data_IF_372859942486
#
_entry.id   IF_372859942486
#
_cell.length_a   1.000
_cell.length_b   1.000
_cell.length_c   1.000
_cell.angle_alpha   90.00
_cell.angle_beta   90.00
_cell.angle_gamma   90.00
#
_symmetry.space_group_name_H-M   'P 1'
#
loop_
_entity.id
_entity.type
_entity.pdbx_description
1 polymer ?
#
# COMPACT_ATOMS: atom_id res chain seq x y z
N UNK A 1 -35.56 -5.78 19.70
CA UNK A 1 -35.24 -4.46 19.00
C UNK A 1 -34.10 -4.13 18.67
N UNK A 2 -32.99 -4.90 17.37
CA UNK A 2 -31.72 -4.36 17.47
C UNK A 2 -32.03 -3.07 16.85
N UNK A 3 -30.78 -2.78 17.80
CA UNK A 3 -29.91 -1.23 17.32
C UNK A 3 -29.55 -1.08 16.12
N UNK A 4 -30.23 -1.08 15.26
CA UNK A 4 -29.29 -0.58 14.14
C UNK A 4 -28.55 0.59 13.61
N UNK A 5 -27.45 0.14 14.26
CA UNK A 5 -26.35 1.21 14.51
C UNK A 5 -26.31 1.53 13.05
N UNK A 6 -26.67 2.91 13.38
CA UNK A 6 -25.87 3.67 11.65
C UNK A 6 -24.91 3.54 11.24
N UNK A 7 -25.52 2.81 9.84
CA UNK A 7 -23.77 2.90 9.08
C UNK A 7 -23.56 4.00 8.06
N UNK A 8 -22.28 4.29 8.52
CA UNK A 8 -22.06 5.66 8.23
C UNK A 8 -22.42 5.51 6.64
N UNK A 9 -22.43 7.24 6.22
CA UNK A 9 -22.88 7.51 4.45
C UNK A 9 -21.66 7.11 3.50
N UNK A 10 -22.17 7.21 2.56
CA UNK A 10 -21.25 7.08 1.63
C UNK A 10 -19.77 8.17 1.24
N UNK A 11 -20.82 9.89 1.89
CA UNK A 11 -20.42 10.59 1.89
C UNK A 11 -18.97 10.76 3.17
N UNK A 12 -19.56 10.36 3.94
CA UNK A 12 -18.32 10.07 5.02
C UNK A 12 -17.53 9.19 4.65
N UNK A 13 -17.39 8.21 5.02
CA UNK A 13 -16.31 6.92 4.27
C UNK A 13 -15.57 7.87 2.85
N UNK A 14 -16.13 8.13 1.95
CA UNK A 14 -15.15 8.87 1.05
C UNK A 14 -14.49 9.59 1.97
N UNK A 15 -15.31 10.98 2.33
CA UNK A 15 -14.22 12.06 2.93
C UNK A 15 -13.33 11.30 3.92
N UNK A 16 -13.69 10.29 5.20
CA UNK A 16 -12.59 9.69 6.01
C UNK A 16 -11.58 9.12 5.52
N UNK A 17 -11.71 8.17 4.34
CA UNK A 17 -10.92 7.47 3.81
C UNK A 17 -10.19 8.67 2.76
N UNK A 18 -10.34 9.62 2.27
CA UNK A 18 -9.76 10.60 1.78
C UNK A 18 -8.81 11.19 2.81
N UNK A 19 -9.21 11.90 3.74
CA UNK A 19 -8.34 12.92 4.67
C UNK A 19 -7.57 12.09 5.18
N UNK A 20 -7.76 10.73 5.36
CA UNK A 20 -6.78 9.42 6.39
C UNK A 20 -5.39 9.06 5.21
N UNK A 21 -5.96 9.06 3.59
CA UNK A 21 -4.86 9.20 2.68
C UNK A 21 -3.90 10.61 2.47
N UNK A 22 -4.50 11.74 2.65
CA UNK A 22 -3.61 12.96 2.25
C UNK A 22 -1.90 12.95 3.00
N UNK A 23 -2.15 12.25 4.22
CA UNK A 23 -0.74 12.50 4.28
C UNK A 23 0.09 11.89 4.06
N UNK A 24 0.47 10.77 3.17
CA UNK A 24 0.96 10.56 2.49
C UNK A 24 1.69 10.59 1.38
N UNK A 25 0.24 11.30 0.50
CA UNK A 25 0.41 12.30 -0.35
C UNK A 25 1.57 13.49 -0.09
N UNK A 26 1.04 13.93 1.02
CA UNK A 26 2.10 15.11 1.51
C UNK A 26 3.65 14.40 1.75
N UNK A 27 3.35 13.33 2.45
CA UNK A 27 4.83 13.37 2.97
C UNK A 27 5.78 12.63 1.84
N UNK A 28 5.19 12.45 0.32
CA UNK A 28 5.92 12.03 -0.75
C UNK A 28 6.35 13.06 -1.04
N UNK A 29 5.53 14.05 -1.12
CA UNK A 29 5.64 15.26 -2.07
C UNK A 29 6.99 16.09 -1.40
N UNK A 30 6.94 16.07 -0.22
CA UNK A 30 7.61 16.49 0.89
C UNK A 30 9.02 16.10 0.64
N UNK A 31 8.98 14.67 0.89
CA UNK A 31 10.12 13.63 0.49
C UNK A 31 11.19 14.13 -0.66
N UNK A 32 10.25 14.44 -2.30
CA UNK A 32 10.58 14.70 -3.22
C UNK A 32 11.66 16.19 -3.32
N UNK A 33 10.85 16.59 -2.62
CA UNK A 33 11.32 18.33 -2.86
C UNK A 33 12.48 18.41 -1.94
N UNK A 34 12.72 18.03 -0.87
CA UNK A 34 14.07 17.68 0.03
C UNK A 34 14.89 16.89 -0.88
N UNK A 35 14.67 16.03 -1.49
CA UNK A 35 15.90 14.76 -1.68
C UNK A 35 15.55 14.78 -3.32
N UNK A 36 15.40 15.93 -3.34
CA UNK A 36 15.73 15.87 -5.43
C UNK A 36 16.81 16.64 -5.55
N UNK A 37 18.32 16.43 -5.99
CA UNK A 37 19.52 17.28 -6.14
C UNK A 37 18.55 18.55 -7.47
N UNK A 38 19.86 19.45 -7.19
CA UNK A 38 19.42 21.14 -8.13
C UNK A 38 19.12 19.87 -9.73
N UNK A 39 20.40 19.34 -9.81
CA UNK A 39 20.88 18.90 -11.04
C UNK A 39 20.19 17.38 -11.89
N UNK A 40 18.98 17.11 -10.87
CA UNK A 40 18.18 16.20 -11.43
C UNK A 40 17.31 16.67 -11.89
N UNK A 41 16.51 17.92 -11.43
CA UNK A 41 15.21 18.76 -11.73
C UNK A 41 15.37 18.99 -13.29
N UNK A 42 14.03 18.27 -14.25
CA UNK A 42 14.12 18.42 -15.79
C UNK A 42 13.77 20.19 -15.60
N UNK A 43 14.35 20.60 -17.07
CA UNK A 43 14.87 21.72 -17.32
C UNK A 43 13.22 22.69 -17.42
N UNK A 44 12.87 23.81 -16.88
CA UNK A 44 11.85 24.46 -17.35
C UNK A 44 11.02 24.12 -15.97
N UNK A 45 11.24 23.51 -15.13
CA UNK A 45 10.83 22.98 -13.67
C UNK A 45 11.37 23.42 -12.74
N UNK A 46 10.87 24.34 -11.74
CA UNK A 46 11.56 24.11 -10.01
C UNK A 46 11.14 22.78 -9.26
N UNK A 47 12.37 22.75 -8.07
CA UNK A 47 12.07 22.14 -7.58
C UNK A 47 10.79 21.83 -6.48
N UNK A 48 10.19 23.04 -6.29
CA UNK A 48 8.52 23.20 -6.27
C UNK A 48 7.82 22.35 -6.55
N UNK A 49 7.73 23.17 -8.02
CA UNK A 49 6.57 22.60 -8.64
C UNK A 49 7.40 20.56 -9.39
N UNK A 50 8.09 20.39 -9.58
CA UNK A 50 8.60 19.00 -9.64
C UNK A 50 7.86 18.02 -8.48
N UNK A 51 8.17 18.59 -6.93
CA UNK A 51 7.48 17.76 -5.87
C UNK A 51 5.87 17.83 -6.33
N UNK A 52 5.01 19.17 -6.08
CA UNK A 52 3.89 19.13 -6.07
C UNK A 52 3.06 17.80 -7.51
N UNK A 53 3.97 18.45 -8.74
CA UNK A 53 3.23 17.10 -9.66
C UNK A 53 3.63 15.67 -9.51
N UNK A 54 4.85 15.43 -8.60
CA UNK A 54 4.75 13.76 -7.87
C UNK A 54 3.96 13.26 -7.47
N UNK A 55 2.76 14.36 -6.35
CA UNK A 55 1.87 14.15 -5.65
C UNK A 55 0.53 13.87 -6.65
N UNK A 56 0.48 14.40 -8.00
CA UNK A 56 -0.51 14.67 -8.84
C UNK A 56 -1.20 13.32 -9.12
N UNK A 57 -0.49 12.18 -9.54
CA UNK A 57 -1.20 11.43 -10.26
C UNK A 57 -1.64 10.08 -8.77
N UNK A 58 -0.89 10.34 -7.91
CA UNK A 58 -1.36 9.49 -6.48
C UNK A 58 -2.30 10.01 -5.97
N UNK A 59 -2.40 11.54 -6.00
CA UNK A 59 -3.41 12.00 -5.20
C UNK A 59 -5.18 11.87 -6.27
N UNK A 60 -4.86 11.61 -7.33
CA UNK A 60 -5.93 11.28 -8.78
C UNK A 60 -6.35 10.08 -8.14
N UNK A 61 -5.62 8.84 -8.31
CA UNK A 61 -5.49 7.35 -7.76
C UNK A 61 -6.36 7.37 -6.56
N UNK A 62 -6.07 8.34 -5.08
CA UNK A 62 -6.45 7.78 -4.34
C UNK A 62 -8.11 8.55 -3.97
N UNK A 63 -8.31 9.69 -4.63
CA UNK A 63 -9.90 10.56 -4.96
C UNK A 63 -10.52 8.97 -5.46
N UNK A 64 -9.82 8.38 -6.29
CA UNK A 64 -10.96 7.93 -7.22
C UNK A 64 -10.97 6.41 -6.29
N UNK A 65 -10.03 5.85 -5.94
CA UNK A 65 -10.04 4.94 -5.50
C UNK A 65 -10.74 4.74 -3.77
N UNK A 66 -10.97 6.27 -3.08
CA UNK A 66 -11.76 5.98 -2.22
C UNK A 66 -13.05 6.07 -2.82
N UNK A 67 -13.49 6.79 -3.76
CA UNK A 67 -15.12 6.96 -4.28
C UNK A 67 -15.32 5.20 -4.25
N UNK A 68 -14.70 4.60 -5.15
CA UNK A 68 -15.05 3.50 -5.76
C UNK A 68 -14.84 2.26 -3.74
N UNK A 69 -14.25 2.02 -3.44
CA UNK A 69 -14.07 1.76 -2.41
C UNK A 69 -15.53 2.23 -1.37
N UNK A 70 -15.42 3.12 -1.12
CA UNK A 70 -16.91 3.91 -0.38
C UNK A 70 -17.70 3.27 -1.19
N UNK A 71 -17.90 3.21 -1.83
CA UNK A 71 -19.26 2.34 -3.13
C UNK A 71 -19.01 0.92 -2.75
N UNK A 72 -18.03 0.40 -3.15
CA UNK A 72 -17.73 -0.91 -3.10
C UNK A 72 -17.47 -2.09 -1.89
N UNK A 73 -16.60 -1.59 -0.68
CA UNK A 73 -16.82 -2.29 0.36
C UNK A 73 -17.29 -3.04 1.42
N UNK A 74 -18.23 -2.02 1.66
CA UNK A 74 -19.70 -2.30 2.19
C UNK A 74 -20.24 -3.57 1.34
N UNK A 75 -20.62 -3.06 0.13
CA UNK A 75 -21.46 -4.19 -0.49
C UNK A 75 -20.85 -5.53 -0.84
N UNK A 76 -19.42 -5.25 -0.74
CA UNK A 76 -18.42 -6.40 -1.02
C UNK A 76 -18.55 -7.37 0.90
N UNK A 77 -19.16 -6.22 1.79
CA UNK A 77 -18.62 -6.63 3.12
C UNK A 77 -17.53 -7.21 3.83
N UNK A 78 -16.79 -6.20 3.26
CA UNK A 78 -15.46 -5.59 3.93
C UNK A 78 -15.29 -4.54 4.82
N UNK A 79 -15.01 -4.98 6.10
CA UNK A 79 -14.83 -3.76 6.91
C UNK A 79 -13.95 -3.11 7.32
N UNK A 80 -14.17 -1.77 7.61
CA UNK A 80 -13.05 -0.71 8.05
C UNK A 80 -13.74 -0.54 9.35
N UNK A 81 -12.90 -0.25 10.85
CA UNK A 81 -12.97 0.26 11.83
C UNK A 81 -13.39 1.78 12.17
N UNK A 82 -12.56 2.35 11.12
CA UNK A 82 -12.59 3.79 10.97
C UNK A 82 -13.49 4.23 9.89
N UNK A 83 -14.42 3.50 8.75
CA UNK A 83 -15.09 3.75 8.03
C UNK A 83 -16.61 3.29 8.38
N UNK A 84 -16.99 2.52 9.56
CA UNK A 84 -17.68 1.72 9.82
C UNK A 84 -18.04 2.24 11.34
N UNK A 85 -18.49 3.28 11.54
CA UNK A 85 -19.25 3.47 12.76
C UNK A 85 -20.52 3.22 13.35
N UNK A 86 -20.03 1.48 13.70
CA UNK A 86 -21.01 0.84 14.10
C UNK A 86 -20.70 0.85 15.31
N UNK A 87 -21.80 0.76 16.56
CA UNK A 87 -21.74 0.19 18.07
C UNK A 87 -20.64 1.26 18.86
N UNK A 88 -21.28 1.85 19.65
CA UNK A 88 -20.34 2.90 20.60
C UNK A 88 -18.90 3.25 21.15
N UNK A 89 -18.12 1.72 20.51
CA UNK A 89 -16.83 1.17 21.06
C UNK A 89 -16.44 1.60 19.93
N UNK A 90 -14.97 2.72 20.83
CA UNK A 90 -13.88 3.23 19.87
C UNK A 90 -13.25 2.35 18.32
N UNK A 91 -12.79 3.34 18.14
CA UNK A 91 -11.74 2.39 16.98
C UNK A 91 -10.80 1.54 17.36
N UNK A 92 -10.14 2.39 18.48
CA UNK A 92 -8.95 1.70 19.28
C UNK A 92 -9.52 0.65 19.67
N UNK A 93 -10.37 0.48 20.37
CA UNK A 93 -10.70 -1.00 21.26
C UNK A 93 -10.91 -2.48 19.95
N UNK A 94 -11.71 -1.78 18.77
CA UNK A 94 -12.23 -2.84 17.99
C UNK A 94 -10.47 -3.25 17.29
N UNK A 95 -10.02 -2.27 17.11
CA UNK A 95 -8.19 -2.56 16.48
C UNK A 95 -7.62 -3.23 17.74
N UNK A 96 -7.64 -3.30 18.65
CA UNK A 96 -6.46 -3.56 19.63
C UNK A 96 -6.21 -5.05 19.50
N UNK A 97 -7.41 -6.02 19.33
CA UNK A 97 -7.30 -7.46 19.26
C UNK A 97 -6.53 -7.89 18.21
N UNK A 98 -6.67 -6.90 16.87
CA UNK A 98 -5.88 -7.27 15.88
C UNK A 98 -4.50 -6.98 15.61
N UNK A 99 -4.03 -6.13 16.70
CA UNK A 99 -2.73 -5.28 16.42
C UNK A 99 -1.72 -6.35 15.75
N UNK A 100 -1.76 -7.15 17.17
CA UNK A 100 -0.50 -7.86 17.78
C UNK A 100 -0.44 -8.93 16.86
N UNK A 101 -1.25 -9.53 15.74
CA UNK A 101 -1.38 -10.50 14.83
C UNK A 101 -0.84 -9.83 13.15
N UNK A 102 -1.44 -8.53 13.26
CA UNK A 102 -1.36 -7.71 11.91
C UNK A 102 0.75 -7.60 11.79
N UNK A 103 0.86 -6.85 13.12
CA UNK A 103 2.32 -6.63 13.22
C UNK A 103 2.99 -7.80 13.33
N UNK A 104 2.49 -9.33 13.77
CA UNK A 104 3.46 -10.25 13.57
C UNK A 104 3.32 -10.95 11.91
N UNK A 105 2.04 -10.55 10.97
CA UNK A 105 1.95 -11.03 9.75
C UNK A 105 2.67 -10.03 8.91
N UNK A 106 2.32 -8.65 9.50
CA UNK A 106 3.83 -7.38 8.56
C UNK A 106 4.71 -7.62 9.25
N UNK A 107 5.97 -7.72 9.91
CA UNK A 107 7.36 -8.30 10.06
C UNK A 107 7.53 -9.66 9.40
N UNK A 108 6.88 -10.50 9.96
CA UNK A 108 7.31 -12.29 8.81
C UNK A 108 7.07 -12.35 7.60
N UNK A 109 6.27 -10.90 7.18
CA UNK A 109 6.21 -10.77 5.06
C UNK A 109 7.13 -9.78 5.07
N UNK A 110 7.79 -9.27 5.72
CA UNK A 110 9.17 -8.26 5.41
C UNK A 110 9.97 -9.29 5.44
N UNK A 111 10.04 -10.24 6.67
CA UNK A 111 11.60 -11.15 6.39
C UNK A 111 11.27 -11.80 5.61
N UNK A 112 10.22 -12.97 5.14
CA UNK A 112 10.06 -13.37 4.08
C UNK A 112 10.34 -12.95 2.20
N UNK A 113 9.94 -11.17 2.47
CA UNK A 113 10.33 -10.80 0.98
C UNK A 113 11.89 -10.87 0.84
N UNK A 114 12.52 -10.12 2.17
CA UNK A 114 14.07 -10.40 2.49
C UNK A 114 15.17 -11.53 1.78
N UNK A 115 13.93 -12.44 2.43
CA UNK A 115 14.74 -14.17 2.27
C UNK A 115 14.73 -14.35 0.74
N UNK A 116 13.19 -13.95 0.42
CA UNK A 116 13.02 -13.99 -1.50
C UNK A 116 13.86 -13.48 -1.76
N UNK A 117 14.03 -12.22 -1.91
CA UNK A 117 14.73 -11.23 -2.09
C UNK A 117 16.55 -11.17 -2.31
N UNK A 118 17.19 -12.34 -1.28
CA UNK A 118 18.25 -12.46 -0.74
C UNK A 118 18.40 -13.85 -2.11
N UNK A 119 17.51 -14.96 -2.23
CA UNK A 119 17.83 -16.01 -3.23
C UNK A 119 17.43 -15.45 -4.81
N UNK A 120 16.53 -14.52 -4.82
CA UNK A 120 16.64 -13.97 -6.58
C UNK A 120 17.85 -13.08 -7.10
N UNK A 121 18.75 -12.21 -5.60
CA UNK A 121 19.90 -11.37 -6.18
C UNK A 121 20.43 -12.31 -7.25
N UNK A 122 20.94 -13.63 -7.35
CA UNK A 122 22.04 -14.08 -8.59
C UNK A 122 21.21 -13.89 -10.05
N UNK A 123 19.87 -13.99 -9.98
CA UNK A 123 18.93 -13.52 -11.31
C UNK A 123 19.17 -12.47 -11.64
N UNK A 124 19.23 -11.29 -11.04
CA UNK A 124 19.28 -10.12 -11.44
C UNK A 124 20.73 -9.28 -11.34
N UNK A 125 21.53 -9.30 -10.88
CA UNK A 125 22.94 -8.91 -10.24
C UNK A 125 23.45 -8.51 -11.76
N UNK A 126 23.03 -9.19 -12.66
CA UNK A 126 23.32 -8.54 -14.16
C UNK A 126 23.03 -7.51 -14.20
N UNK A 127 21.96 -7.53 -13.88
CA UNK A 127 20.81 -6.64 -14.78
C UNK A 127 21.11 -4.98 -13.42
N UNK A 128 21.39 -4.81 -12.85
CA UNK A 128 21.31 -3.66 -11.88
C UNK A 128 23.03 -3.13 -11.96
N UNK A 129 22.54 -1.77 -12.97
CA UNK A 129 23.88 -1.18 -12.85
C UNK A 129 24.74 -0.87 -11.54
N UNK A 130 25.83 -0.99 -11.87
CA UNK A 130 27.19 -0.69 -10.84
C UNK A 130 27.23 0.63 -10.23
N UNK A 131 26.39 1.42 -11.11
CA UNK A 131 26.13 2.81 -10.79
C UNK A 131 25.13 2.88 -10.06
N UNK A 132 23.92 1.58 -10.10
CA UNK A 132 23.05 1.37 -8.83
C UNK A 132 23.11 1.07 -7.84
N UNK A 133 24.54 0.67 -7.20
CA UNK A 133 25.04 -0.20 -6.58
C UNK A 133 26.14 1.41 -5.64
N UNK A 134 26.67 2.26 -6.31
CA UNK A 134 27.65 3.16 -5.65
C UNK A 134 27.23 4.66 -6.13
N UNK A 135 26.06 5.39 -6.66
CA UNK A 135 25.98 6.65 -6.66
C UNK A 135 25.41 7.41 -5.79
N UNK A 136 25.37 7.44 -4.45
CA UNK A 136 25.27 8.06 -3.57
C UNK A 136 24.76 6.72 -2.34
N UNK A 137 25.68 6.51 -1.44
CA UNK A 137 25.52 5.16 -0.33
C UNK A 137 24.44 6.53 0.33
N UNK A 138 23.46 6.29 0.67
CA UNK A 138 22.34 6.57 1.06
C UNK A 138 22.73 7.02 3.09
N UNK A 139 22.86 8.06 4.01
CA UNK A 139 23.05 8.34 4.56
C UNK A 139 21.78 8.09 5.67
N UNK A 140 22.54 8.13 6.80
CA UNK A 140 21.21 7.82 8.23
C UNK A 140 20.15 8.72 8.22
N UNK A 141 20.56 9.83 7.89
CA UNK A 141 19.50 10.85 7.13
C UNK A 141 18.08 10.82 6.41
N UNK A 142 19.04 9.86 5.16
CA UNK A 142 18.43 10.02 3.64
C UNK A 142 17.12 8.81 4.34
N UNK A 143 17.50 8.12 4.94
CA UNK A 143 16.86 6.70 5.40
C UNK A 143 15.67 6.93 6.53
N UNK A 144 15.90 8.02 7.58
CA UNK A 144 14.59 8.60 8.29
C UNK A 144 14.00 9.31 7.41
N UNK A 145 14.69 10.30 6.62
CA UNK A 145 13.85 11.32 5.58
C UNK A 145 12.98 10.73 4.75
N UNK A 146 13.48 9.34 4.33
CA UNK A 146 12.23 8.62 3.56
C UNK A 146 11.47 7.92 4.11
N UNK A 147 11.55 7.39 6.08
CA UNK A 147 10.08 7.10 6.77
C UNK A 147 9.24 7.39 6.82
N UNK A 148 8.61 8.42 6.65
CA UNK A 148 7.25 9.26 6.68
C UNK A 148 6.37 8.15 5.46
N UNK A 149 7.42 8.37 4.20
CA UNK A 149 6.78 8.09 2.89
C UNK A 149 6.48 6.60 3.49
N UNK A 150 7.47 5.93 3.99
CA UNK A 150 6.98 4.37 3.52
C UNK A 150 5.97 3.92 4.98
N UNK A 151 5.76 4.79 6.28
CA UNK A 151 4.44 4.52 6.93
C UNK A 151 3.63 5.08 6.55
N UNK A 152 3.35 6.63 5.71
CA UNK A 152 2.37 6.86 5.58
C UNK A 152 1.82 6.81 4.20
N UNK A 153 2.07 6.67 3.23
CA UNK A 153 2.47 6.13 2.10
C UNK A 153 2.05 5.11 1.95
N UNK A 154 3.35 4.17 2.19
CA UNK A 154 3.11 3.28 2.07
C UNK A 154 2.16 1.67 3.04
N UNK A 155 1.96 2.31 4.07
CA UNK A 155 1.44 1.71 5.41
C UNK A 155 -0.13 2.19 5.25
N UNK A 156 -0.40 3.59 4.93
CA UNK A 156 -1.90 3.52 5.12
C UNK A 156 -2.83 4.20 2.97
N UNK A 157 -2.07 5.21 2.34
CA UNK A 157 -2.76 5.58 0.81
C UNK A 157 -2.43 4.21 0.15
N UNK A 158 -1.52 3.09 -0.43
CA UNK A 158 -1.47 2.22 -0.79
C UNK A 158 -2.56 1.36 -0.33
N UNK A 159 -2.74 1.48 1.00
CA UNK A 159 -4.53 0.11 1.54
C UNK A 159 -5.29 0.80 0.87
N UNK A 160 -5.59 1.93 0.86
CA UNK A 160 -6.83 3.15 0.25
C UNK A 160 -6.60 2.35 -1.28
N UNK A 161 -5.69 2.46 -1.83
CA UNK A 161 -5.68 2.39 -3.20
C UNK A 161 -5.61 0.95 -3.10
N UNK A 162 -5.25 -0.17 -3.15
CA UNK A 162 -5.29 -1.27 -2.96
C UNK A 162 -6.22 -2.21 -2.71
N UNK A 163 -6.42 -1.91 -1.43
CA UNK A 163 -7.11 -2.96 -0.40
C UNK A 163 -8.83 -2.65 -0.67
N UNK A 164 -8.96 -0.91 -0.13
CA UNK A 164 -9.99 -0.53 -0.01
C UNK A 164 -10.82 -0.12 -1.24
N UNK A 165 -10.21 0.63 -2.04
CA UNK A 165 -10.38 0.65 -3.66
C UNK A 165 -10.78 -0.38 -4.37
N UNK A 166 -9.32 -0.76 -5.26
CA UNK A 166 -9.37 -1.91 -6.17
C UNK A 166 -10.20 -2.98 -5.65
N UNK A 167 -9.73 -3.96 -4.19
CA UNK A 167 -9.85 -5.19 -4.04
C UNK A 167 -11.38 -5.18 -3.68
N UNK A 168 -11.91 -4.02 -3.20
CA UNK A 168 -13.14 -4.28 -3.21
C UNK A 168 -14.17 -3.85 -4.26
N UNK A 169 -13.24 -3.13 -5.05
CA UNK A 169 -14.19 -3.47 -6.46
C UNK A 169 -14.10 -4.73 -7.13
N UNK A 170 -13.11 -5.19 -7.53
CA UNK A 170 -13.19 -6.44 -8.04
C UNK A 170 -13.62 -7.52 -7.30
N UNK A 171 -13.82 -7.30 -5.69
CA UNK A 171 -15.00 -8.22 -5.36
C UNK A 171 -16.04 -8.42 -5.44
N UNK A 172 -16.51 -7.10 -5.46
CA UNK A 172 -17.72 -6.65 -5.78
C UNK A 172 -18.03 -7.18 -7.53
N UNK A 173 -17.48 -6.95 -8.20
CA UNK A 173 -18.00 -7.05 -9.56
C UNK A 173 -17.78 -8.77 -9.45
N UNK A 174 -16.69 -9.11 -9.43
CA UNK A 174 -16.59 -11.15 -9.48
C UNK A 174 -17.93 -11.54 -8.49
N UNK A 175 -18.22 -11.08 -7.60
CA UNK A 175 -19.43 -10.86 -7.19
C UNK A 175 -21.09 -11.15 -7.51
N UNK A 176 -20.80 -10.06 -8.70
CA UNK A 176 -21.89 -9.76 -9.66
C UNK A 176 -21.89 -10.70 -10.64
N UNK A 177 -21.15 -10.57 -11.06
CA UNK A 177 -20.44 -11.61 -12.20
C UNK A 177 -21.06 -13.31 -12.01
N UNK A 178 -21.00 -14.06 -10.70
CA UNK A 178 -21.02 -14.93 -9.95
C UNK A 178 -22.35 -15.02 -10.05
N UNK A 179 -23.63 -14.30 -10.46
CA UNK A 179 -24.80 -13.94 -9.82
C UNK A 179 -25.29 -13.76 -8.68
N UNK A 180 -24.17 -12.78 -7.61
CA UNK A 180 -24.63 -12.73 -6.64
C UNK A 180 -25.12 -14.02 -6.08
N UNK A 181 -24.84 -15.43 -5.90
CA UNK A 181 -24.75 -16.53 -5.16
C UNK A 181 -25.14 -16.34 -3.93
N UNK A 182 -25.75 -16.37 -3.02
CA UNK A 182 -25.90 -16.16 -1.67
C UNK A 182 -25.89 -14.85 -0.88
N UNK A 183 -25.70 -14.69 0.58
CA UNK A 183 -25.67 -13.27 0.77
C UNK A 183 -24.49 -12.50 1.15
N UNK A 184 -23.52 -13.02 0.72
CA UNK A 184 -22.27 -12.65 0.55
C UNK A 184 -20.96 -13.10 -0.63
N UNK A 185 -19.85 -11.99 -1.15
CA UNK A 185 -18.87 -12.92 -1.86
C UNK A 185 -18.44 -14.37 -1.44
N UNK A 186 -18.08 -15.07 -2.30
CA UNK A 186 -18.08 -16.28 -1.88
C UNK A 186 -16.34 -16.32 -1.92
N UNK A 187 -15.60 -17.19 -1.03
CA UNK A 187 -13.95 -17.48 -0.77
C UNK A 187 -13.12 -17.14 -2.40
N UNK A 188 -14.10 -17.97 -3.37
CA UNK A 188 -13.28 -18.24 -4.63
C UNK A 188 -12.91 -16.49 -5.38
N UNK A 189 -13.99 -16.04 -5.08
CA UNK A 189 -14.50 -14.66 -5.95
C UNK A 189 -13.20 -13.65 -4.85
N UNK A 190 -13.46 -14.04 -3.53
CA UNK A 190 -12.81 -12.64 -2.97
C UNK A 190 -10.70 -13.22 -2.93
N UNK A 191 -10.22 -14.10 -3.18
CA UNK A 191 -9.18 -14.81 -3.28
C UNK A 191 -8.45 -14.26 -4.77
N UNK A 192 -9.72 -14.73 -5.74
CA UNK A 192 -9.03 -14.05 -6.85
C UNK A 192 -8.93 -12.32 -7.01
N UNK A 193 -9.74 -11.66 -6.22
CA UNK A 193 -9.69 -9.79 -5.84
C UNK A 193 -8.48 -10.31 -5.36
N UNK A 194 -7.88 -10.80 -4.17
CA UNK A 194 -6.75 -10.68 -3.76
C UNK A 194 -5.83 -10.57 -4.39
N UNK A 195 -5.23 -11.44 -5.65
CA UNK A 195 -4.56 -12.35 -6.52
C UNK A 195 -4.36 -11.11 -7.30
N UNK A 196 -5.17 -10.88 -7.86
CA UNK A 196 -5.48 -10.04 -8.79
C UNK A 196 -4.83 -8.22 -8.54
N UNK A 197 -5.26 -8.02 -7.11
CA UNK A 197 -4.89 -6.71 -6.41
C UNK A 197 -3.55 -7.14 -5.91
N UNK A 198 -3.02 -7.95 -5.69
CA UNK A 198 -1.52 -8.23 -5.04
C UNK A 198 -0.77 -7.97 -6.39
N UNK A 199 -0.74 -8.84 -7.66
CA UNK A 199 -0.44 -8.81 -8.99
C UNK A 199 0.14 -7.19 -9.35
N UNK A 200 -1.46 -6.86 -8.89
CA UNK A 200 -1.90 -5.24 -9.36
C UNK A 200 -0.43 -4.16 -8.86
N UNK A 201 -0.63 -4.84 -7.30
CA UNK A 201 0.37 -3.95 -6.65
C UNK A 201 1.85 -3.88 -6.48
N UNK A 202 2.37 -5.29 -7.46
CA UNK A 202 3.21 -5.28 -7.68
C UNK A 202 3.99 -4.54 -8.97
N UNK A 203 2.67 -4.28 -10.02
CA UNK A 203 2.79 -3.27 -11.39
C UNK A 203 2.97 -2.25 -11.32
N UNK A 204 2.51 -1.98 -9.93
CA UNK A 204 2.07 -0.59 -9.48
C UNK A 204 3.81 -0.03 -9.50
N UNK A 205 4.41 -0.46 -8.78
CA UNK A 205 6.17 -0.40 -8.45
C UNK A 205 6.74 -0.36 -9.96
N UNK A 206 6.38 -0.63 -10.68
CA UNK A 206 7.39 -0.77 -11.93
C UNK A 206 7.58 0.76 -12.48
N UNK A 207 6.73 1.80 -12.62
CA UNK A 207 7.19 3.44 -12.90
C UNK A 207 8.47 3.46 -12.15
N UNK A 208 8.65 3.44 -10.84
CA UNK A 208 9.41 4.02 -10.17
C UNK A 208 10.56 2.91 -10.08
N UNK A 209 10.64 1.96 -10.20
CA UNK A 209 11.75 0.41 -10.79
C UNK A 209 12.66 1.65 -12.23
N UNK A 210 11.81 1.65 -12.79
CA UNK A 210 12.44 2.47 -14.34
C UNK A 210 13.03 3.93 -14.25
N UNK A 211 12.36 4.87 -12.94
CA UNK A 211 13.03 6.17 -12.97
C UNK A 211 14.38 5.53 -11.89
N UNK A 212 14.65 4.68 -11.59
CA UNK A 212 16.26 4.06 -11.21
C UNK A 212 17.22 2.87 -12.20
N UNK A 213 16.36 2.34 -13.05
CA UNK A 213 17.38 1.51 -13.35
C UNK A 213 16.57 1.19 -14.93
N UNK A 214 17.06 0.24 -15.90
CA UNK A 214 16.53 -0.34 -17.23
C UNK A 214 15.67 -1.20 -16.85
N UNK A 215 14.74 -1.56 -17.21
CA UNK A 215 13.33 -3.02 -16.75
C UNK A 215 14.18 -3.95 -17.92
N UNK A 216 14.51 -4.67 -16.64
CA UNK A 216 15.01 -5.82 -17.32
C UNK A 216 13.50 -7.04 -16.99
N UNK A 217 13.24 -8.01 -17.74
CA UNK A 217 12.16 -9.24 -17.64
C UNK A 217 12.34 -9.78 -16.15
N UNK A 218 13.95 -9.88 -15.63
CA UNK A 218 13.86 -11.04 -14.43
C UNK A 218 13.60 -9.76 -13.14
N UNK A 219 13.85 -8.05 -13.76
CA UNK A 219 13.73 -7.26 -12.79
C UNK A 219 12.01 -6.94 -12.90
N UNK A 220 11.48 -7.34 -13.39
CA UNK A 220 9.93 -6.87 -13.42
C UNK A 220 9.23 -8.16 -12.81
N UNK A 221 9.82 -9.04 -13.15
CA UNK A 221 9.71 -10.36 -12.23
C UNK A 221 9.63 -10.37 -10.89
N UNK A 222 10.72 -10.31 -10.31
CA UNK A 222 11.24 -9.90 -9.13
C UNK A 222 10.72 -9.07 -8.47
N UNK A 223 10.30 -7.53 -9.01
CA UNK A 223 9.84 -6.44 -8.24
C UNK A 223 7.87 -6.46 -8.02
N UNK A 224 7.64 -7.77 -9.29
CA UNK A 224 5.99 -7.98 -9.41
C UNK A 224 5.94 -9.15 -8.00
N UNK A 225 6.36 -10.15 -8.21
CA UNK A 225 6.70 -11.13 -7.35
C UNK A 225 6.42 -10.65 -5.57
N UNK A 226 7.61 -9.89 -5.41
CA UNK A 226 7.98 -9.56 -3.84
C UNK A 226 6.99 -8.71 -3.60
N UNK A 227 6.35 -7.56 -4.39
CA UNK A 227 5.26 -6.82 -4.12
C UNK A 227 3.74 -7.91 -3.74
N UNK A 228 3.97 -8.74 -4.51
CA UNK A 228 3.14 -9.43 -4.69
C UNK A 228 2.47 -10.50 -3.74
N UNK A 229 3.52 -10.93 -2.67
CA UNK A 229 3.36 -11.37 -1.61
C UNK A 229 2.98 -10.67 -0.50
N UNK A 230 3.28 -9.85 -0.26
CA UNK A 230 3.46 -8.99 0.63
C UNK A 230 2.05 -8.50 0.23
N UNK A 231 1.47 -8.15 -1.20
CA UNK A 231 -0.08 -8.38 -1.67
C UNK A 231 -0.66 -8.76 -1.36
N UNK A 232 -0.64 -10.34 -1.28
CA UNK A 232 -1.62 -11.45 -0.55
C UNK A 232 -1.87 -11.20 0.76
N UNK A 233 -0.56 -10.95 1.81
CA UNK A 233 -0.45 -10.65 3.17
C UNK A 233 -1.47 -9.99 3.49
N UNK A 234 -1.70 -8.40 3.11
CA UNK A 234 -2.79 -7.81 3.38
C UNK A 234 -3.67 -7.75 2.97
N UNK A 235 -4.38 -8.40 1.44
CA UNK A 235 -5.54 -8.50 0.97
C UNK A 235 -6.06 -9.57 1.91
N UNK A 236 -5.24 -10.67 2.37
CA UNK A 236 -5.92 -11.72 3.52
C UNK A 236 -6.46 -10.78 4.84
N UNK A 237 -5.89 -10.09 5.13
CA UNK A 237 -5.65 -9.51 6.52
C UNK A 237 -6.96 -8.73 6.34
N UNK A 238 -7.43 -7.72 5.14
CA UNK A 238 -8.12 -7.05 4.98
C UNK A 238 -9.49 -7.73 4.76
N UNK A 239 -9.49 -8.97 4.22
CA UNK A 239 -10.80 -9.87 4.51
C UNK A 239 -11.10 -10.35 5.09
N UNK A 240 -9.84 -11.05 6.08
CA UNK A 240 -10.46 -11.75 7.68
C UNK A 240 -10.34 -10.77 8.73
N UNK A 241 -10.36 -9.92 8.94
CA UNK A 241 -9.75 -8.88 9.69
C UNK A 241 -10.46 -7.39 9.45
N UNK A 242 -9.73 -6.35 9.07
CA UNK A 242 -9.81 -4.89 8.79
C UNK A 242 -9.25 -4.26 7.90
N UNK A 243 -9.61 -3.06 7.32
CA UNK A 243 -8.83 -2.27 6.42
C UNK A 243 -7.70 -1.97 7.67
N UNK A 244 -7.77 -1.47 8.83
CA UNK A 244 -6.69 -1.16 9.46
C UNK A 244 -5.69 -2.15 10.19
N UNK A 245 -6.17 -3.26 9.86
CA UNK A 245 -4.84 -4.69 10.26
C UNK A 245 -4.72 -4.39 9.38
N UNK A 246 -4.62 -4.83 7.84
CA UNK A 246 -3.68 -4.91 6.71
C UNK A 246 -3.00 -3.11 6.29
N UNK A 247 -3.47 -2.24 7.07
CA UNK A 247 -2.65 -0.53 7.23
C UNK A 247 -1.67 -0.71 8.54
N UNK A 248 -1.76 -1.53 9.29
CA UNK A 248 -1.03 -1.90 10.54
C UNK A 248 0.20 -2.68 10.38
N UNK A 249 -0.69 -4.05 9.61
CA UNK A 249 0.56 -5.33 8.75
C UNK A 249 1.76 -4.70 8.16
N UNK A 250 0.86 -3.61 6.79
CA UNK A 250 1.79 -2.79 6.03
C UNK A 250 3.01 -2.12 6.63
N UNK A 251 2.66 -1.09 7.70
CA UNK A 251 3.65 -0.15 8.52
C UNK A 251 4.33 -0.84 8.87
N UNK A 252 4.10 -2.15 9.93
CA UNK A 252 4.71 -2.88 10.43
C UNK A 252 6.15 -3.90 9.42
N UNK A 253 5.59 -4.09 8.65
CA UNK A 253 6.31 -4.53 7.04
C UNK A 253 7.57 -3.71 6.73
N UNK A 254 7.53 -2.24 6.92
CA UNK A 254 8.50 -1.20 6.90
C UNK A 254 9.57 -1.24 8.29
N UNK A 255 9.02 -2.08 9.48
CA UNK A 255 10.01 -1.94 9.91
C UNK A 255 11.36 -2.31 9.80
N UNK A 256 11.64 -3.81 9.70
CA UNK A 256 12.95 -4.56 9.43
C UNK A 256 13.16 -3.91 8.20
N UNK A 257 12.89 -3.67 7.19
CA UNK A 257 13.48 -2.78 5.93
C UNK A 257 14.16 -1.29 6.17
N UNK A 258 13.51 -0.82 7.25
CA UNK A 258 14.29 0.59 7.91
C UNK A 258 15.17 0.08 8.34
N UNK A 259 14.74 -0.66 9.38
CA UNK A 259 15.97 -1.43 10.33
C UNK A 259 17.32 -1.62 9.53
N UNK A 260 17.23 -2.90 8.59
CA UNK A 260 17.97 -3.09 7.65
C UNK A 260 18.70 -1.79 6.85
N UNK A 261 18.55 -1.10 6.09
CA UNK A 261 18.92 0.33 5.71
C UNK A 261 19.32 0.89 6.98
N UNK A 262 19.31 1.07 8.23
CA UNK A 262 20.07 1.91 8.83
C UNK A 262 21.43 1.51 8.95
N UNK A 263 21.29 -0.40 9.54
CA UNK A 263 22.31 -1.01 9.73
C UNK A 263 23.08 -1.15 8.10
N UNK A 264 22.84 -1.11 7.24
CA UNK A 264 24.05 -1.36 5.72
C UNK A 264 24.73 1.00 5.63
N UNK A 265 24.22 1.47 6.00
CA UNK A 265 24.69 2.98 6.11
C UNK A 265 25.18 3.42 7.29
N UNK A 266 25.54 2.82 8.47
CA UNK A 266 26.44 2.93 9.82
C UNK A 266 27.42 2.45 9.51
#
# INVERSE_FOLDING_TARGET
MASTGSSSSFRTRFGTALLVGLPGIVALVAYVYRSTPSGAVPAGLSRPSLALLSGLNPLLLLVVACLVGAYAAPRAGLRSHLLDRAGGAGVRERLRPEVGFAVGVGVGGSLLVLALDVALAPFVARDLPQSAIGAARPTVVDVLAHAPVRFLYGGVTEELLLRFGLMSALTLAGWVLVGRRGDAPGPRVIWAAIAISAVLFGVGHLPALAGAVGLTPALVARTVLLNAVAGVAFGWLYWRRSLEAAMVAHAAFHVPLVALSLIQVL
#
